data_IF_429375752996
#
_entry.id   IF_429375752996
#
_cell.length_a   1.000
_cell.length_b   1.000
_cell.length_c   1.000
_cell.angle_alpha   90.00
_cell.angle_beta   90.00
_cell.angle_gamma   90.00
#
_symmetry.space_group_name_H-M   'P 1'
#
loop_
_entity.id
_entity.type
_entity.pdbx_description
1 polymer ?
#
# COMPACT_ATOMS: atom_id res chain seq x y z
N UNK A 1 9.91 -16.87 11.17
CA UNK A 1 8.68 -16.04 11.69
C UNK A 1 7.35 -16.05 10.94
N UNK A 2 6.57 -16.02 11.87
CA UNK A 2 5.31 -16.18 11.29
C UNK A 2 4.94 -14.52 10.05
N UNK A 3 5.58 -13.37 10.07
CA UNK A 3 5.61 -12.84 9.61
C UNK A 3 6.15 -12.38 7.92
N UNK A 4 7.37 -13.12 8.28
CA UNK A 4 8.14 -13.69 7.01
C UNK A 4 7.24 -14.28 5.59
N UNK A 5 6.06 -15.17 6.03
CA UNK A 5 4.96 -15.34 5.29
C UNK A 5 3.87 -14.63 4.58
N UNK A 6 3.57 -13.37 5.16
CA UNK A 6 3.04 -12.23 4.68
C UNK A 6 3.77 -11.87 3.40
N UNK A 7 5.41 -11.99 3.59
CA UNK A 7 5.45 -11.33 2.52
C UNK A 7 6.41 -12.42 1.40
N UNK A 8 6.62 -13.09 1.68
CA UNK A 8 7.46 -14.60 1.08
C UNK A 8 6.54 -15.35 0.80
N UNK A 9 6.35 -16.37 -0.49
CA UNK A 9 6.07 -17.77 -0.25
C UNK A 9 7.17 -18.35 0.36
N UNK A 10 6.62 -19.51 0.84
CA UNK A 10 7.47 -20.59 1.29
C UNK A 10 8.21 -21.81 0.46
N UNK A 11 7.51 -21.72 -0.69
CA UNK A 11 7.99 -22.63 -1.73
C UNK A 11 9.41 -22.34 -2.27
N UNK A 12 9.37 -20.61 -2.79
CA UNK A 12 10.38 -20.22 -3.22
C UNK A 12 11.47 -18.72 -3.15
N UNK A 13 10.64 -18.36 -2.02
CA UNK A 13 10.59 -17.19 -1.10
C UNK A 13 10.69 -15.92 -2.08
N UNK A 14 9.69 -16.23 -3.23
CA UNK A 14 9.50 -14.93 -4.02
C UNK A 14 8.69 -14.55 -3.26
N UNK A 15 8.65 -12.97 -3.48
CA UNK A 15 7.49 -12.05 -3.31
C UNK A 15 5.89 -12.22 -3.16
N UNK A 16 4.93 -12.04 -2.35
CA UNK A 16 3.62 -12.40 -2.22
C UNK A 16 3.16 -11.33 -1.37
N UNK A 17 1.49 -11.28 -2.26
CA UNK A 17 0.35 -11.08 -1.53
C UNK A 17 -0.58 -11.58 -1.18
N UNK A 18 -0.60 -11.52 0.16
CA UNK A 18 -1.42 -12.76 0.81
C UNK A 18 -2.96 -12.49 1.44
N UNK A 19 -3.07 -10.95 1.18
CA UNK A 19 -4.32 -10.62 2.07
C UNK A 19 -5.63 -10.39 0.63
N UNK A 20 -6.71 -11.46 0.77
CA UNK A 20 -7.63 -11.66 -0.74
C UNK A 20 -8.32 -10.86 -0.96
N UNK A 21 -8.58 -9.50 0.01
CA UNK A 21 -9.58 -8.36 -0.42
C UNK A 21 -8.37 -7.34 -1.16
N UNK A 22 -7.23 -7.54 -0.69
CA UNK A 22 -6.00 -6.19 -1.53
C UNK A 22 -6.11 -7.22 -2.95
N UNK A 23 -5.84 -8.18 -3.31
CA UNK A 23 -5.35 -8.93 -4.28
C UNK A 23 -6.87 -8.57 -5.66
N UNK A 24 -8.39 -8.82 -4.90
CA UNK A 24 -9.24 -9.01 -5.88
C UNK A 24 -9.37 -7.00 -6.00
N UNK A 25 -9.27 -6.57 -5.21
CA UNK A 25 -9.51 -4.76 -5.68
C UNK A 25 -8.40 -4.52 -6.26
N UNK A 26 -7.03 -5.38 -6.86
CA UNK A 26 -6.02 -5.04 -7.87
C UNK A 26 -6.50 -5.63 -9.10
N UNK A 27 -7.14 -6.72 -8.73
CA UNK A 27 -7.75 -7.35 -10.28
C UNK A 27 -8.32 -6.68 -10.46
N UNK A 28 -9.70 -5.92 -10.14
CA UNK A 28 -10.90 -4.74 -10.31
C UNK A 28 -9.97 -3.87 -10.85
N UNK A 29 -8.85 -3.15 -10.61
CA UNK A 29 -8.05 -2.51 -10.88
C UNK A 29 -7.51 -3.07 -12.57
N UNK A 30 -7.38 -4.32 -12.75
CA UNK A 30 -7.05 -4.39 -14.38
C UNK A 30 -5.68 -5.12 -14.16
N UNK A 31 -4.80 -5.27 -12.89
CA UNK A 31 -4.29 -6.70 -12.61
C UNK A 31 -4.65 -8.44 -12.69
N UNK A 32 -3.65 -9.12 -13.34
CA UNK A 32 -4.32 -10.59 -13.47
C UNK A 32 -4.01 -10.63 -12.12
N UNK A 33 -4.31 -12.18 -11.52
CA UNK A 33 -3.91 -12.92 -10.70
C UNK A 33 -4.36 -14.47 -11.34
N UNK A 34 -3.15 -15.59 -10.41
CA UNK A 34 -2.62 -16.73 -10.95
C UNK A 34 -3.86 -17.68 -10.23
N UNK A 35 -3.91 -18.62 -10.64
CA UNK A 35 -5.22 -19.46 -10.11
C UNK A 35 -4.39 -20.16 -8.04
N UNK A 36 -3.78 -19.35 -8.32
CA UNK A 36 -3.66 -19.43 -6.70
C UNK A 36 -4.42 -18.01 -6.00
N UNK A 37 -4.59 -17.18 -6.89
CA UNK A 37 -4.70 -16.11 -6.13
C UNK A 37 -3.59 -14.96 -5.92
N UNK A 38 -2.26 -15.38 -6.56
CA UNK A 38 -1.10 -14.98 -6.46
C UNK A 38 -1.31 -13.66 -7.38
N UNK A 39 -1.20 -12.49 -6.72
CA UNK A 39 -1.13 -11.47 -7.95
C UNK A 39 0.02 -11.15 -8.74
N UNK A 40 0.18 -11.08 -10.02
CA UNK A 40 0.91 -10.89 -11.04
C UNK A 40 1.27 -9.46 -11.37
N UNK A 41 2.67 -8.80 -10.76
CA UNK A 41 2.88 -7.71 -10.78
C UNK A 41 4.35 -7.77 -10.88
N UNK A 42 5.13 -6.99 -11.67
CA UNK A 42 6.36 -6.88 -11.63
C UNK A 42 7.29 -7.00 -10.46
N UNK A 43 8.35 -7.50 -10.01
CA UNK A 43 9.42 -7.41 -9.18
C UNK A 43 9.19 -5.86 -8.21
N UNK A 44 9.05 -5.01 -9.08
CA UNK A 44 9.29 -3.78 -8.84
C UNK A 44 8.03 -3.36 -7.36
N UNK A 45 7.32 -3.82 -8.34
CA UNK A 45 5.63 -3.32 -7.83
C UNK A 45 5.61 -3.84 -6.60
N UNK A 46 5.52 -5.64 -6.59
CA UNK A 46 5.98 -6.44 -5.38
C UNK A 46 6.15 -5.70 -4.48
N UNK A 47 7.80 -5.00 -4.67
CA UNK A 47 8.29 -4.38 -3.37
C UNK A 47 7.46 -3.37 -2.69
N UNK A 48 6.33 -2.69 -3.21
CA UNK A 48 5.41 -2.07 -2.84
C UNK A 48 4.53 -2.77 -2.04
N UNK A 49 3.67 -3.59 -2.83
CA UNK A 49 2.66 -4.06 -2.68
C UNK A 49 2.29 -5.30 -1.36
N UNK A 50 3.50 -5.75 -1.10
CA UNK A 50 3.95 -6.55 0.09
C UNK A 50 3.51 -5.58 1.21
N UNK A 51 4.08 -4.38 1.27
CA UNK A 51 3.40 -3.55 2.00
C UNK A 51 1.89 -3.31 2.32
N UNK A 52 2.11 -2.40 0.79
CA UNK A 52 0.56 -2.27 0.57
C UNK A 52 -0.59 -2.76 1.19
N UNK A 53 -0.68 -3.97 0.95
CA UNK A 53 -1.47 -4.66 1.60
C UNK A 53 -2.08 -4.96 3.19
N UNK A 54 -1.22 -4.23 3.66
CA UNK A 54 -1.94 -3.88 5.47
C UNK A 54 -1.44 -1.95 5.16
N UNK A 55 -0.70 -1.25 4.53
CA UNK A 55 -0.63 -0.15 4.77
C UNK A 55 -1.18 0.81 3.42
N UNK A 56 -2.37 0.43 3.61
CA UNK A 56 -3.56 1.40 2.51
C UNK A 56 -4.58 1.23 3.35
N UNK A 57 -5.26 2.15 3.20
CA UNK A 57 -6.43 2.83 3.42
C UNK A 57 -7.75 2.23 2.77
N UNK A 58 -8.99 1.30 4.10
CA UNK A 58 -9.79 0.42 3.83
C UNK A 58 -11.16 0.82 4.93
N UNK A 59 -12.38 0.50 4.57
CA UNK A 59 -13.61 0.28 5.25
C UNK A 59 -14.34 -1.20 4.86
N UNK A 60 -14.91 -0.83 6.21
CA UNK A 60 -16.29 -2.29 6.24
C UNK A 60 -17.11 -1.45 5.63
N UNK A 61 -18.07 -1.79 4.59
CA UNK A 61 -19.16 -1.41 4.28
C UNK A 61 -20.66 -2.56 4.57
N UNK A 62 -21.64 -2.22 4.77
CA UNK A 62 -22.98 -2.79 5.06
C UNK A 62 -23.02 -3.43 6.14
N UNK A 63 -23.72 -4.37 6.72
CA UNK A 63 -24.22 -5.09 7.82
C UNK A 63 -23.04 -6.18 7.64
N UNK A 64 -22.85 -6.97 6.99
CA UNK A 64 -22.07 -8.04 6.33
C UNK A 64 -20.23 -7.75 6.56
N UNK A 65 -20.26 -6.16 7.14
CA UNK A 65 -18.78 -5.72 7.53
C UNK A 65 -17.64 -6.04 6.04
N UNK A 66 -18.48 -6.33 4.63
CA UNK A 66 -17.15 -6.39 3.54
C UNK A 66 -16.46 -5.31 3.43
N UNK A 67 -15.06 -5.70 3.38
CA UNK A 67 -14.05 -4.80 2.82
C UNK A 67 -13.77 -4.17 1.53
N UNK A 68 -13.33 -2.80 1.66
CA UNK A 68 -13.41 -2.30 0.45
C UNK A 68 -12.69 -1.27 0.62
N UNK A 69 -11.97 -0.67 -0.91
CA UNK A 69 -10.93 0.66 -0.78
C UNK A 69 -11.37 1.56 -1.65
N UNK A 70 -11.09 2.53 -1.23
CA UNK A 70 -11.31 3.56 -2.43
C UNK A 70 -10.94 3.63 -2.87
N UNK A 71 -9.91 3.14 -4.09
CA UNK A 71 -9.43 3.25 -5.27
C UNK A 71 -9.43 1.85 -6.00
N UNK A 72 -10.62 0.97 -5.10
CA UNK A 72 -10.43 -0.30 -6.13
C UNK A 72 -11.14 0.20 -7.43
N UNK A 73 -11.64 0.99 -7.48
CA UNK A 73 -12.59 1.34 -8.98
C UNK A 73 -11.57 2.08 -10.22
N UNK A 74 -10.69 2.49 -9.78
CA UNK A 74 -9.66 3.22 -10.44
C UNK A 74 -8.85 2.22 -11.35
N UNK A 75 -8.66 2.49 -12.59
CA UNK A 75 -7.74 2.02 -13.38
C UNK A 75 -5.92 1.45 -13.17
N UNK A 76 -5.49 0.44 -13.49
CA UNK A 76 -4.33 0.67 -13.21
C UNK A 76 -2.96 1.57 -13.37
N UNK A 77 -3.51 2.42 -14.38
CA UNK A 77 -2.42 3.50 -15.50
C UNK A 77 -2.58 4.59 -14.20
N UNK A 78 -3.84 4.48 -13.87
CA UNK A 78 -4.24 5.90 -13.15
C UNK A 78 -3.32 5.99 -11.56
N UNK A 79 -2.62 7.43 -11.50
CA UNK A 79 -2.52 7.66 -10.34
C UNK A 79 -3.68 7.65 -9.31
N UNK A 80 -3.12 7.77 -7.59
CA UNK A 80 -4.19 7.86 -6.54
C UNK A 80 -4.03 8.98 -6.56
N UNK A 81 -5.02 9.50 -6.21
CA UNK A 81 -5.78 10.85 -6.44
C UNK A 81 -6.50 11.17 -4.44
N UNK A 82 -6.97 12.17 -4.24
CA UNK A 82 -7.34 12.76 -2.92
C UNK A 82 -8.77 12.46 -3.44
N UNK A 83 -9.63 12.63 -4.68
CA UNK A 83 -10.88 13.01 -4.99
C UNK A 83 -11.28 11.41 -5.43
N UNK A 84 -10.26 10.69 -5.35
CA UNK A 84 -10.95 9.01 -5.19
C UNK A 84 -11.74 9.09 -2.96
N UNK A 85 -11.21 9.26 -2.09
CA UNK A 85 -11.67 9.16 -1.08
C UNK A 85 -13.28 10.06 -1.08
N UNK A 86 -13.61 11.24 -2.20
CA UNK A 86 -14.75 11.70 -1.69
C UNK A 86 -15.55 11.69 -2.59
N UNK A 87 -15.45 10.76 -3.67
CA UNK A 87 -16.37 9.98 -4.34
C UNK A 87 -16.48 8.78 -3.73
N UNK A 88 -15.92 8.12 -2.98
CA UNK A 88 -15.87 6.85 -2.17
C UNK A 88 -17.06 7.17 -1.17
N UNK A 89 -16.68 7.77 -0.08
CA UNK A 89 -17.68 8.53 1.00
C UNK A 89 -18.61 8.80 0.79
N UNK A 90 -18.58 9.71 -0.95
CA UNK A 90 -20.15 10.00 -0.62
C UNK A 90 -20.98 8.99 -0.94
N UNK A 91 -20.58 7.88 -2.06
CA UNK A 91 -21.32 6.79 -2.60
C UNK A 91 -21.79 5.86 -1.45
N UNK A 92 -21.08 5.80 -0.61
CA UNK A 92 -20.97 5.48 0.64
C UNK A 92 -22.32 5.98 1.76
N UNK A 93 -22.25 7.37 1.64
CA UNK A 93 -23.26 8.06 2.48
C UNK A 93 -24.20 8.07 2.04
N UNK A 94 -24.58 8.35 0.11
CA UNK A 94 -25.78 8.41 -0.37
C UNK A 94 -26.61 7.10 -0.24
N UNK A 95 -26.04 6.00 -0.60
CA UNK A 95 -25.99 4.57 -0.43
C UNK A 95 -26.68 3.95 0.83
N UNK A 96 -26.24 4.97 2.64
CA UNK A 96 -26.48 4.51 3.17
C UNK A 96 -25.64 3.75 4.24
N UNK A 97 -24.58 3.18 3.49
CA UNK A 97 -23.45 2.05 3.97
C UNK A 97 -22.84 2.77 5.59
N UNK A 98 -22.28 3.78 4.82
CA UNK A 98 -21.89 4.76 5.99
C UNK A 98 -22.05 6.09 6.12
N UNK A 99 -21.77 7.02 7.21
CA UNK A 99 -22.16 8.08 7.42
C UNK A 99 -21.26 8.52 8.14
N UNK A 100 -20.23 8.41 9.16
CA UNK A 100 -18.69 8.54 9.72
C UNK A 100 -18.94 8.22 10.99
N UNK A 101 -17.58 8.09 11.65
CA UNK A 101 -17.35 7.44 12.66
C UNK A 101 -17.93 7.63 13.82
N UNK A 102 -17.73 9.05 13.72
CA UNK A 102 -18.12 9.53 15.36
C UNK A 102 -18.22 11.44 14.66
N UNK A 103 -18.83 11.89 16.16
CA UNK A 103 -19.08 12.94 15.68
C UNK A 103 -18.08 14.05 17.13
N UNK A 104 -17.57 15.08 16.29
CA UNK A 104 -16.81 15.79 17.47
C UNK A 104 -17.33 16.35 18.37
N UNK A 105 -16.59 16.63 19.77
CA UNK A 105 -17.49 16.66 20.53
C UNK A 105 -17.71 17.75 21.53
N UNK A 106 -17.26 19.02 20.40
CA UNK A 106 -17.15 20.30 20.62
C UNK A 106 -18.09 20.87 19.77
N UNK A 107 -18.02 20.54 18.40
CA UNK A 107 -18.58 21.19 17.29
C UNK A 107 -19.49 20.51 16.43
N UNK A 108 -20.07 18.83 17.15
CA UNK A 108 -20.69 18.37 16.39
C UNK A 108 -20.63 17.92 14.95
N UNK A 109 -19.41 18.09 14.55
CA UNK A 109 -18.65 17.59 13.28
C UNK A 109 -18.84 16.12 12.89
N UNK A 110 -19.41 15.89 11.77
CA UNK A 110 -19.06 14.20 11.48
C UNK A 110 -17.29 14.38 11.27
N UNK A 111 -17.33 13.48 11.37
CA UNK A 111 -15.57 12.81 11.29
C UNK A 111 -15.32 11.45 11.15
N UNK A 112 -14.58 11.34 9.69
CA UNK A 112 -14.23 10.35 9.43
C UNK A 112 -12.74 9.79 9.60
N UNK A 113 -12.47 8.59 10.13
CA UNK A 113 -11.47 7.87 10.68
C UNK A 113 -10.56 7.47 9.76
N UNK A 114 -9.59 8.29 8.95
CA UNK A 114 -8.89 7.60 7.64
C UNK A 114 -7.58 6.86 8.42
N UNK A 115 -7.06 5.57 8.19
CA UNK A 115 -6.01 5.01 8.59
C UNK A 115 -5.28 4.44 7.26
N UNK A 116 -3.64 4.24 8.57
CA UNK A 116 -3.15 3.48 6.88
C UNK A 116 -3.02 3.79 5.51
N UNK A 117 -3.34 5.42 5.07
CA UNK A 117 -3.42 5.87 3.78
C UNK A 117 -1.63 5.72 2.92
N UNK A 118 -0.70 5.37 3.84
CA UNK A 118 0.68 5.28 2.72
C UNK A 118 0.38 4.96 1.89
N UNK A 119 -0.10 3.77 1.11
CA UNK A 119 -0.26 3.33 -0.39
C UNK A 119 -0.88 4.30 -1.26
N UNK A 120 -1.55 4.95 -1.05
CA UNK A 120 -2.21 6.07 -1.54
C UNK A 120 -1.17 7.47 -1.43
N UNK A 121 -0.84 8.22 -0.42
CA UNK A 121 -0.17 9.22 -0.59
C UNK A 121 1.22 8.84 -0.76
N UNK A 122 1.92 7.82 -1.03
CA UNK A 122 2.93 6.96 -2.09
C UNK A 122 2.74 7.31 -3.45
N UNK A 123 1.71 6.58 -3.47
CA UNK A 123 1.46 6.36 -5.03
C UNK A 123 1.14 7.66 -5.55
N UNK A 124 0.55 8.75 -4.78
CA UNK A 124 0.78 9.95 -5.17
C UNK A 124 2.07 10.56 -5.40
N UNK A 125 2.86 10.21 -4.78
CA UNK A 125 4.19 10.94 -4.87
C UNK A 125 5.05 11.05 -5.80
N UNK A 126 6.27 11.64 -6.43
CA UNK A 126 7.19 11.58 -7.16
C UNK A 126 7.99 10.27 -7.39
N UNK A 127 8.52 10.02 -5.91
CA UNK A 127 9.09 9.00 -5.52
C UNK A 127 8.48 7.26 -6.57
N UNK A 128 6.90 7.54 -6.67
CA UNK A 128 6.56 6.26 -7.11
C UNK A 128 6.14 6.38 -8.37
N UNK A 129 5.82 7.80 -9.03
CA UNK A 129 5.85 8.07 -10.25
C UNK A 129 7.19 7.51 -11.27
N UNK A 130 8.40 7.56 -10.26
CA UNK A 130 9.69 7.73 -10.94
C UNK A 130 10.43 6.02 -10.57
N UNK A 131 9.41 5.43 -10.13
CA UNK A 131 9.52 3.74 -9.98
C UNK A 131 10.34 3.03 -8.61
N UNK A 132 10.12 4.32 -7.97
CA UNK A 132 10.84 3.87 -6.29
C UNK A 132 9.73 3.07 -5.33
N UNK A 133 9.78 1.81 -5.03
CA UNK A 133 9.41 0.90 -4.56
C UNK A 133 9.32 1.77 -2.41
N UNK A 134 8.38 1.12 -1.80
CA UNK A 134 8.41 1.38 -0.29
C UNK A 134 9.70 0.91 0.23
N UNK A 135 9.95 -0.58 -0.17
CA UNK A 135 11.42 -1.22 0.10
C UNK A 135 12.95 -0.79 -0.42
N UNK A 136 12.53 0.13 -1.26
CA UNK A 136 13.83 0.94 -1.57
C UNK A 136 14.28 1.75 -0.36
N UNK A 137 13.14 2.48 0.19
CA UNK A 137 13.32 3.26 0.93
C UNK A 137 13.45 3.01 2.90
N UNK A 138 12.58 2.04 2.86
CA UNK A 138 12.42 0.97 4.11
C UNK A 138 12.95 -0.42 4.51
N UNK A 139 13.85 -0.62 3.31
CA UNK A 139 14.04 -2.01 3.21
C UNK A 139 15.62 -1.93 2.23
N UNK A 140 16.49 -0.49 2.52
CA UNK A 140 17.20 0.07 1.64
C UNK A 140 18.31 -1.43 0.80
N UNK A 141 19.10 -1.13 0.13
CA UNK A 141 19.95 -2.34 -0.12
C UNK A 141 21.16 -2.62 0.48
N UNK A 142 21.98 -3.62 1.00
CA UNK A 142 23.52 -3.80 1.52
C UNK A 142 23.55 -4.51 1.30
N UNK A 143 25.34 -4.76 1.30
CA UNK A 143 25.97 -5.93 0.88
C UNK A 143 26.29 -6.61 2.00
N UNK A 144 26.34 -8.01 1.93
CA UNK A 144 26.68 -8.92 2.97
C UNK A 144 28.03 -10.00 2.21
N UNK A 145 29.02 -9.77 2.30
CA UNK A 145 29.91 -10.15 1.15
C UNK A 145 29.67 -10.17 -0.21
N UNK A 146 29.68 -11.19 -0.96
CA UNK A 146 29.46 -10.59 -2.42
C UNK A 146 28.09 -10.37 -2.49
N UNK A 147 26.65 -10.52 -1.83
CA UNK A 147 25.41 -10.68 -2.18
C UNK A 147 25.17 -9.26 -1.59
N UNK A 148 24.12 -8.79 -2.78
CA UNK A 148 23.44 -7.69 -2.49
C UNK A 148 21.94 -7.68 -1.90
N UNK A 149 21.81 -7.45 -0.67
CA UNK A 149 20.34 -8.06 -0.15
C UNK A 149 19.54 -7.23 0.22
N UNK A 150 18.80 -6.92 0.75
CA UNK A 150 17.48 -6.29 1.21
C UNK A 150 17.72 -6.03 2.84
N UNK A 151 18.06 -4.87 3.01
CA UNK A 151 17.61 -4.53 4.64
C UNK A 151 16.41 -4.89 5.56
N UNK A 152 16.12 -6.47 6.13
CA UNK A 152 15.05 -6.75 6.93
C UNK A 152 14.81 -5.95 8.10
N UNK A 153 15.50 -5.05 8.10
CA UNK A 153 14.92 -3.83 9.65
C UNK A 153 14.49 -3.12 9.06
N UNK A 154 12.68 -3.25 8.85
CA UNK A 154 11.73 -2.26 8.52
C UNK A 154 11.80 -1.30 9.72
N UNK A 155 12.61 0.20 8.75
CA UNK A 155 12.71 1.11 9.30
C UNK A 155 12.22 2.29 8.94
N UNK A 156 12.21 4.22 9.82
CA UNK A 156 12.13 4.97 9.25
C UNK A 156 13.34 5.53 8.55
N UNK A 157 13.45 6.12 6.66
CA UNK A 157 14.10 5.92 6.16
C UNK A 157 15.13 7.37 6.75
N UNK A 158 14.77 7.88 7.45
CA UNK A 158 16.10 8.86 8.33
C UNK A 158 16.91 8.05 9.23
N UNK A 159 16.29 6.78 9.84
CA UNK A 159 17.36 6.14 10.40
C UNK A 159 18.82 5.45 9.81
N UNK A 160 18.81 5.90 8.25
CA UNK A 160 19.32 5.53 7.20
C UNK A 160 19.38 6.12 6.00
N UNK A 161 19.90 7.20 5.99
CA UNK A 161 19.85 8.16 5.13
C UNK A 161 20.48 7.72 3.78
N UNK A 162 21.99 7.20 4.41
CA UNK A 162 23.11 6.49 3.48
C UNK A 162 22.44 5.48 2.66
N UNK A 163 21.97 4.51 3.19
CA UNK A 163 21.39 3.58 2.24
C UNK A 163 20.17 3.67 1.50
N UNK A 164 19.55 4.62 2.03
CA UNK A 164 17.83 4.48 1.72
C UNK A 164 18.07 6.08 0.55
N UNK A 165 18.31 7.01 0.81
CA UNK A 165 18.35 8.20 0.10
C UNK A 165 19.53 8.64 -0.92
N UNK A 166 21.29 8.60 -0.38
CA UNK A 166 22.47 8.46 -1.02
C UNK A 166 22.40 7.76 -2.19
N UNK A 167 21.69 6.52 -2.59
CA UNK A 167 21.57 5.53 -3.43
C UNK A 167 21.11 6.54 -4.77
N UNK A 168 20.39 7.07 -4.64
CA UNK A 168 19.68 8.00 -5.72
C UNK A 168 20.09 9.84 -5.21
N UNK A 169 19.69 10.01 -4.64
CA UNK A 169 20.34 11.51 -4.20
C UNK A 169 22.39 11.86 -4.17
N UNK A 170 22.28 12.39 -4.84
CA UNK A 170 23.57 13.12 -4.65
C UNK A 170 23.59 14.45 -3.54
N UNK A 171 23.57 14.42 -2.06
CA UNK A 171 23.69 14.92 -1.47
C UNK A 171 25.27 16.20 -1.98
N UNK A 172 24.32 17.38 -2.26
CA UNK A 172 26.07 18.40 -2.45
C UNK A 172 26.69 18.53 -1.51
N UNK A 173 28.13 18.68 -1.49
CA UNK A 173 28.77 19.14 -0.16
C UNK A 173 28.63 20.68 -0.57
#
# INVERSE_FOLDING_TARGET
RSSDLDCHSPDDMSLRVTRPAFVNAMVDRGYEADAKSELKASRQEMRSYVCMQCHVEYYFQGKDSTLTFPWAKWEKDKPFKIEMFDEYYDEMFENGKFKFDYKHKTTDAPIIKMQHSEAELSSAGIHARSGVSCADCHMPYKREGAQKVSSHTVQSPFADITGSCKTCHKIGR
#
